data_IF_694100515828
#
_entry.id   IF_694100515828
#
_cell.length_a   1.000
_cell.length_b   1.000
_cell.length_c   1.000
_cell.angle_alpha   90.00
_cell.angle_beta   90.00
_cell.angle_gamma   90.00
#
_symmetry.space_group_name_H-M   'P 1'
#
loop_
_entity.id
_entity.type
_entity.pdbx_description
1 polymer ?
#
# COMPACT_ATOMS: atom_id res chain seq x y z
N UNK A 1 -18.54 30.98 -8.11
CA UNK A 1 -19.10 32.72 -9.44
C UNK A 1 -17.89 31.91 -10.69
N UNK A 2 -18.48 32.27 -11.67
CA UNK A 2 -17.67 31.81 -13.20
C UNK A 2 -17.67 30.02 -12.94
N UNK A 3 -18.94 29.39 -13.93
CA UNK A 3 -19.77 29.51 -14.85
C UNK A 3 -18.97 29.83 -16.21
N UNK A 4 -18.86 29.39 -17.40
CA UNK A 4 -19.61 29.82 -18.71
C UNK A 4 -18.26 30.11 -19.31
N UNK A 5 -16.71 29.91 -19.61
CA UNK A 5 -15.73 30.67 -20.44
C UNK A 5 -15.32 29.54 -21.05
N UNK A 6 -14.60 27.67 -20.53
CA UNK A 6 -14.07 26.80 -21.58
C UNK A 6 -13.93 25.53 -22.28
N UNK A 7 -15.37 26.18 -22.20
CA UNK A 7 -16.07 24.85 -22.96
C UNK A 7 -16.47 25.03 -24.50
N UNK A 8 -15.13 25.94 -25.24
CA UNK A 8 -15.40 26.05 -26.23
C UNK A 8 -13.98 26.44 -27.14
N UNK A 9 -12.95 25.45 -26.79
CA UNK A 9 -12.06 25.02 -27.77
C UNK A 9 -12.17 23.40 -28.03
N UNK A 10 -13.13 22.89 -28.65
CA UNK A 10 -13.25 22.66 -29.96
C UNK A 10 -12.20 21.99 -30.62
N UNK A 11 -12.68 20.85 -30.83
CA UNK A 11 -11.89 19.88 -32.35
C UNK A 11 -10.71 19.81 -32.50
N UNK A 12 -10.24 19.29 -32.01
CA UNK A 12 -8.71 17.77 -32.62
C UNK A 12 -8.51 16.85 -32.07
N UNK A 13 -9.59 15.60 -33.27
CA UNK A 13 -8.87 13.86 -33.06
C UNK A 13 -7.97 13.97 -32.17
N UNK A 14 -6.78 14.16 -32.15
CA UNK A 14 -5.31 14.24 -32.21
C UNK A 14 -4.75 14.03 -30.92
N UNK A 15 -5.77 14.24 -29.63
CA UNK A 15 -4.94 14.87 -28.44
C UNK A 15 -5.30 13.68 -27.35
N UNK A 16 -6.41 12.90 -27.70
CA UNK A 16 -7.38 11.99 -26.95
C UNK A 16 -6.73 11.10 -26.55
N UNK A 17 -5.24 10.09 -26.77
CA UNK A 17 -4.89 9.29 -26.36
C UNK A 17 -4.03 9.80 -25.20
N UNK A 18 -2.98 10.67 -25.17
CA UNK A 18 -2.25 11.79 -24.07
C UNK A 18 -2.90 11.91 -22.95
N UNK A 19 -4.27 12.66 -23.18
CA UNK A 19 -4.91 13.33 -22.12
C UNK A 19 -5.54 12.58 -21.28
N UNK A 20 -6.10 10.92 -22.05
CA UNK A 20 -6.73 9.62 -20.97
C UNK A 20 -5.92 8.77 -20.33
N UNK A 21 -4.50 9.13 -20.61
CA UNK A 21 -2.93 8.49 -19.57
C UNK A 21 -2.88 9.60 -18.62
N UNK A 22 -2.92 11.29 -18.48
CA UNK A 22 -2.23 11.92 -17.75
C UNK A 22 -4.27 11.67 -16.74
N UNK A 23 -5.29 11.61 -17.29
CA UNK A 23 -6.37 11.72 -16.47
C UNK A 23 -6.36 10.23 -15.43
N UNK A 24 -5.56 9.05 -15.96
CA UNK A 24 -6.22 7.69 -15.03
C UNK A 24 -4.54 8.47 -14.29
N UNK A 25 -3.93 9.05 -14.12
CA UNK A 25 -2.89 9.17 -12.82
C UNK A 25 -3.59 10.20 -11.93
N UNK A 26 -4.20 11.19 -11.94
CA UNK A 26 -5.58 11.58 -11.15
C UNK A 26 -6.50 10.84 -10.35
N UNK A 27 -7.04 9.40 -10.65
CA UNK A 27 -7.44 8.85 -9.66
C UNK A 27 -7.02 8.27 -8.55
N UNK A 28 -5.62 8.49 -8.38
CA UNK A 28 -5.37 8.15 -6.99
C UNK A 28 -4.90 9.12 -6.26
N UNK A 29 -6.43 10.18 -5.72
CA UNK A 29 -6.71 10.65 -4.58
C UNK A 29 -6.80 10.01 -3.07
N UNK A 30 -5.82 9.50 -2.78
CA UNK A 30 -6.11 8.49 -1.34
C UNK A 30 -6.26 9.78 -0.42
N UNK A 31 -7.23 8.95 0.20
CA UNK A 31 -8.05 10.03 1.01
C UNK A 31 -7.07 10.76 2.45
N UNK A 32 -6.84 11.36 3.15
CA UNK A 32 -7.06 11.39 4.65
C UNK A 32 -6.03 11.03 5.38
N UNK A 33 -4.95 12.25 5.52
CA UNK A 33 -4.56 12.35 6.89
C UNK A 33 -4.42 11.69 8.14
N UNK A 34 -3.43 10.75 7.75
CA UNK A 34 -2.37 10.12 8.88
C UNK A 34 -0.77 10.92 8.16
N UNK A 35 0.23 10.81 9.40
CA UNK A 35 1.63 10.82 9.02
C UNK A 35 2.02 9.66 8.34
N UNK A 36 1.37 8.40 8.03
CA UNK A 36 2.05 7.58 7.05
C UNK A 36 0.66 7.16 6.30
N UNK A 37 0.50 7.10 5.14
CA UNK A 37 -0.51 6.83 4.40
C UNK A 37 -0.02 4.84 3.80
N UNK A 38 -1.01 4.43 3.44
CA UNK A 38 -1.39 3.08 3.37
C UNK A 38 -0.72 3.02 1.73
N UNK A 39 0.19 3.85 1.01
CA UNK A 39 0.68 3.83 -0.10
C UNK A 39 2.22 3.59 -0.06
N UNK A 40 2.62 3.98 1.25
CA UNK A 40 3.80 3.90 2.07
C UNK A 40 3.71 2.58 2.30
N UNK A 41 2.75 2.17 2.82
CA UNK A 41 2.94 0.77 3.52
C UNK A 41 2.25 -0.38 2.12
N UNK A 42 1.84 0.08 1.34
CA UNK A 42 1.71 -0.76 0.48
C UNK A 42 3.16 -1.40 -0.38
N UNK A 43 4.07 -0.22 -0.85
CA UNK A 43 4.88 0.27 -1.16
C UNK A 43 6.16 -0.62 -0.67
N UNK A 44 6.42 -0.60 1.01
CA UNK A 44 7.01 -1.46 1.10
C UNK A 44 6.59 -2.96 1.28
N UNK A 45 5.39 -3.09 1.75
CA UNK A 45 5.17 -4.43 0.91
C UNK A 45 5.29 -4.89 -0.22
N UNK A 46 5.07 -3.88 -1.27
CA UNK A 46 5.73 -4.39 -2.46
C UNK A 46 6.68 -5.29 -3.10
N UNK A 47 7.84 -4.67 -2.36
CA UNK A 47 9.33 -5.29 -2.44
C UNK A 47 9.16 -6.55 -1.91
N UNK A 48 7.73 -7.46 -1.17
CA UNK A 48 8.00 -8.62 -0.85
C UNK A 48 7.03 -9.65 -1.21
N UNK A 49 6.48 -8.56 -2.73
CA UNK A 49 5.75 -9.39 -3.35
C UNK A 49 6.09 -10.54 -4.34
N UNK A 50 7.23 -11.02 -4.71
CA UNK A 50 7.57 -12.17 -4.89
C UNK A 50 7.45 -13.59 -4.00
N UNK A 51 7.81 -12.79 -2.54
CA UNK A 51 7.80 -13.94 -1.52
C UNK A 51 6.08 -14.17 -1.43
N UNK A 52 5.36 -12.89 -1.26
CA UNK A 52 3.92 -13.01 -1.63
C UNK A 52 3.02 -13.53 -2.79
N UNK A 53 3.80 -13.53 -3.75
CA UNK A 53 2.98 -14.48 -5.46
C UNK A 53 3.50 -15.34 -5.58
N UNK A 54 4.80 -15.80 -4.88
CA UNK A 54 5.28 -17.36 -5.38
C UNK A 54 5.65 -18.09 -4.49
N UNK A 55 5.21 -17.62 -2.74
CA UNK A 55 5.79 -18.14 -1.83
C UNK A 55 7.29 -19.04 -1.73
N UNK A 56 8.15 -18.23 -2.43
CA UNK A 56 9.58 -18.68 -2.16
C UNK A 56 10.18 -17.79 -3.28
N UNK A 57 11.40 -17.70 -2.56
CA UNK A 57 12.45 -17.94 -1.63
C UNK A 57 11.76 -17.16 -0.23
N UNK A 58 11.95 -18.01 0.97
CA UNK A 58 11.76 -17.72 1.84
C UNK A 58 12.18 -16.30 2.52
N UNK A 59 11.49 -15.12 2.67
CA UNK A 59 12.47 -13.85 2.94
C UNK A 59 13.10 -14.82 4.56
N UNK A 60 14.43 -13.81 4.10
CA UNK A 60 15.39 -13.90 5.04
C UNK A 60 15.48 -12.60 5.58
N UNK A 61 16.06 -12.05 7.20
CA UNK A 61 16.81 -11.10 7.75
C UNK A 61 17.58 -10.64 7.02
N UNK A 62 17.75 -9.43 6.06
CA UNK A 62 18.90 -8.91 5.40
C UNK A 62 18.57 -8.93 4.01
N UNK A 63 17.32 -9.71 3.29
CA UNK A 63 16.85 -9.30 2.65
C UNK A 63 16.04 -7.56 2.38
N UNK A 64 15.93 -6.94 1.20
CA UNK A 64 15.01 -5.65 0.86
C UNK A 64 13.77 -6.00 1.12
N UNK A 65 13.27 -6.66 0.90
CA UNK A 65 11.72 -7.47 1.77
C UNK A 65 12.13 -7.00 3.26
N UNK A 66 12.37 -7.62 4.27
CA UNK A 66 13.11 -8.13 5.67
C UNK A 66 13.34 -6.04 6.36
N UNK A 67 13.90 -5.68 5.13
CA UNK A 67 14.44 -4.15 5.64
C UNK A 67 13.41 -3.39 5.26
N UNK A 68 12.36 -3.19 4.63
CA UNK A 68 11.03 -2.93 4.05
C UNK A 68 10.48 -2.53 5.58
N UNK A 69 10.24 -3.93 5.85
CA UNK A 69 9.21 -4.84 6.88
C UNK A 69 9.85 -4.10 8.17
N UNK A 70 11.37 -3.55 8.63
CA UNK A 70 11.86 -3.31 10.01
C UNK A 70 11.58 -1.81 9.41
N UNK A 71 12.02 -0.96 7.97
CA UNK A 71 11.06 0.63 8.43
C UNK A 71 9.98 0.23 8.84
N UNK A 72 9.20 -0.32 8.00
CA UNK A 72 7.66 -0.05 8.67
C UNK A 72 7.19 -0.37 10.25
N UNK A 73 7.91 -1.33 10.82
CA UNK A 73 8.01 -1.44 12.38
C UNK A 73 8.92 -0.04 13.24
N UNK A 74 9.21 1.24 12.15
CA UNK A 74 9.93 2.15 12.58
C UNK A 74 8.48 2.60 12.59
N UNK A 75 8.10 3.21 11.22
CA UNK A 75 7.06 4.00 11.34
C UNK A 75 5.31 3.52 11.79
N UNK A 76 4.94 2.22 12.34
CA UNK A 76 4.39 1.68 13.03
C UNK A 76 5.05 2.20 14.79
N UNK A 77 6.20 2.81 14.96
CA UNK A 77 6.31 3.33 16.58
C UNK A 77 5.22 3.84 17.57
N UNK A 78 4.92 4.85 16.99
CA UNK A 78 3.58 5.97 17.19
C UNK A 78 2.34 5.15 17.40
N UNK A 79 1.48 5.16 18.35
CA UNK A 79 0.15 4.40 18.46
C UNK A 79 -0.41 5.04 17.33
N UNK A 80 -0.78 6.33 17.26
CA UNK A 80 -1.57 6.85 15.72
C UNK A 80 -0.91 5.90 14.57
N UNK A 81 -0.19 6.03 14.01
CA UNK A 81 0.51 5.37 12.77
C UNK A 81 0.34 3.86 13.00
N UNK A 82 0.64 3.24 14.12
CA UNK A 82 0.37 1.88 14.41
C UNK A 82 -1.24 1.22 13.74
N UNK A 83 -2.12 2.42 14.53
CA UNK A 83 -3.73 1.71 13.94
C UNK A 83 -3.32 1.98 12.13
N UNK A 84 -2.87 3.33 11.40
CA UNK A 84 -3.14 2.75 10.13
C UNK A 84 -2.21 1.84 9.66
N UNK A 85 -1.23 2.08 9.87
CA UNK A 85 -0.35 0.80 9.42
C UNK A 85 -1.02 -0.96 9.50
N UNK A 86 -1.89 -1.28 10.86
CA UNK A 86 -2.82 -2.00 10.54
C UNK A 86 -3.77 -2.22 9.53
N UNK A 87 -4.51 -1.08 9.43
CA UNK A 87 -5.92 -0.67 8.99
C UNK A 87 -5.57 -1.20 7.03
N UNK A 88 -4.56 -0.91 7.12
CA UNK A 88 -3.41 -0.61 5.76
C UNK A 88 -3.41 -1.98 5.13
N UNK A 89 -2.74 -2.77 6.19
CA UNK A 89 -2.45 -3.98 6.08
C UNK A 89 -3.69 -5.02 6.01
N UNK A 90 -4.65 -4.68 6.77
CA UNK A 90 -5.86 -5.19 6.48
C UNK A 90 -5.97 -5.35 5.28
N UNK A 91 -6.30 -4.14 4.29
CA UNK A 91 -6.64 -3.76 3.14
C UNK A 91 -6.32 -4.67 2.34
N UNK A 92 -4.50 -4.91 2.25
CA UNK A 92 -3.51 -5.42 1.83
C UNK A 92 -4.32 -6.94 1.93
N UNK A 93 -3.92 -7.66 3.21
CA UNK A 93 -4.57 -8.97 3.47
C UNK A 93 -5.58 -9.56 2.35
N UNK A 94 -6.93 -8.42 2.67
CA UNK A 94 -7.93 -8.86 1.80
C UNK A 94 -7.69 -8.58 0.19
N UNK A 95 -7.05 -7.85 -0.25
CA UNK A 95 -6.94 -7.65 -2.08
C UNK A 95 -5.70 -8.72 -2.33
N UNK A 96 -5.16 -9.06 -1.82
CA UNK A 96 -3.88 -10.21 -1.50
C UNK A 96 -4.26 -11.33 -1.86
N UNK A 97 -5.68 -11.63 -1.42
CA UNK A 97 -6.94 -13.39 -1.27
C UNK A 97 -5.82 -14.69 -2.33
N UNK A 98 -5.56 -15.67 -2.77
CA UNK A 98 -5.49 -16.65 -1.66
C UNK A 98 -4.01 -16.28 -0.65
N UNK A 99 -3.06 -15.47 -1.01
CA UNK A 99 -1.92 -15.41 -0.67
C UNK A 99 -1.75 -14.86 0.55
N UNK A 100 -3.05 -14.17 1.33
CA UNK A 100 -3.09 -13.75 2.41
C UNK A 100 -2.34 -13.80 3.48
N UNK A 101 -1.72 -15.67 4.15
CA UNK A 101 -1.24 -16.10 4.35
C UNK A 101 0.00 -16.13 4.26
N UNK A 102 0.31 -15.32 3.30
CA UNK A 102 2.38 -15.02 2.90
C UNK A 102 2.47 -13.95 3.10
N UNK A 103 1.45 -12.80 3.69
CA UNK A 103 1.68 -11.40 3.88
C UNK A 103 1.51 -11.44 5.65
N UNK A 104 1.05 -12.69 6.12
CA UNK A 104 0.70 -12.95 7.64
C UNK A 104 2.28 -13.43 8.33
N UNK A 105 2.77 -14.07 7.53
CA UNK A 105 3.53 -14.94 8.27
C UNK A 105 5.19 -14.26 7.09
N UNK A 106 5.25 -13.01 6.53
CA UNK A 106 6.03 -12.27 6.23
C UNK A 106 7.06 -11.47 7.64
N UNK A 107 6.23 -11.10 8.48
CA UNK A 107 6.47 -10.60 9.81
C UNK A 107 7.78 -11.42 10.58
N UNK A 108 6.86 -12.53 10.65
CA UNK A 108 7.58 -13.80 11.62
C UNK A 108 8.80 -14.30 10.41
N UNK A 109 8.87 -14.33 9.54
CA UNK A 109 10.10 -14.79 8.84
C UNK A 109 11.07 -14.08 8.71
N UNK A 110 10.50 -12.16 8.89
CA UNK A 110 11.90 -11.15 9.13
C UNK A 110 12.06 -10.85 10.28
N UNK A 111 11.92 -11.18 11.39
CA UNK A 111 12.01 -11.14 12.88
C UNK A 111 11.45 -10.44 13.06
N UNK A 112 10.53 -9.50 12.44
CA UNK A 112 9.60 -8.10 13.14
C UNK A 112 8.37 -7.97 13.38
N UNK A 113 8.13 -7.63 14.99
CA UNK A 113 7.01 -7.36 15.40
C UNK A 113 6.45 -6.21 15.79
N UNK A 114 5.82 -6.13 14.54
CA UNK A 114 4.98 -4.67 14.67
C UNK A 114 4.02 -4.42 15.72
N UNK A 115 3.76 -4.94 17.03
CA UNK A 115 3.57 -4.92 18.52
C UNK A 115 1.68 -4.93 17.95
N UNK A 116 1.42 -5.96 16.65
CA UNK A 116 0.36 -6.51 16.46
C UNK A 116 0.48 -7.99 16.00
N UNK A 117 -0.45 -9.15 16.01
CA UNK A 117 -0.51 -9.87 15.32
C UNK A 117 -1.34 -9.69 13.73
N UNK A 118 -0.58 -9.78 12.52
CA UNK A 118 -0.75 -9.75 11.02
C UNK A 118 -1.98 -10.50 10.50
N UNK A 119 -3.13 -11.01 11.09
CA UNK A 119 -4.23 -11.83 10.70
C UNK A 119 -5.46 -11.06 10.34
N UNK A 120 -6.44 -12.11 9.54
CA UNK A 120 -7.68 -11.11 9.12
C UNK A 120 -8.72 -11.23 10.17
N UNK A 121 -8.36 -10.98 10.71
CA UNK A 121 -9.26 -10.92 12.23
C UNK A 121 -8.82 -10.29 13.57
N UNK A 122 -7.24 -9.46 13.08
CA UNK A 122 -6.94 -8.69 14.24
C UNK A 122 -7.46 -7.63 14.19
N UNK A 123 -8.19 -6.66 15.50
CA UNK A 123 -9.04 -5.74 15.95
C UNK A 123 -7.38 -4.72 15.62
N UNK A 124 -7.37 -3.34 14.47
CA UNK A 124 -6.50 -2.25 14.60
C UNK A 124 -6.60 -1.37 15.51
N UNK A 125 -7.92 -1.45 17.08
CA UNK A 125 -7.90 -0.22 17.45
C UNK A 125 -7.07 -0.40 19.01
#
# INVERSE_FOLDING_TARGET
MGWCSLQMLASSPRLAPMIMMVITSLFFLGAAEAAVDCATVRALVSTCSAFIAYGTPDPYPGTPCCDAMTTLNMVAEPLEDRRAVCSCLMDLINAYSPNATAIATLAGFCGVSLGFSISPNTDCN
#
